data_IF_056082175406
#
_entry.id   IF_056082175406
#
_cell.length_a   1.000
_cell.length_b   1.000
_cell.length_c   1.000
_cell.angle_alpha   90.00
_cell.angle_beta   90.00
_cell.angle_gamma   90.00
#
_symmetry.space_group_name_H-M   'P 1'
#
loop_
_entity.id
_entity.type
_entity.pdbx_description
1 polymer ?
#
# COMPACT_ATOMS: atom_id res chain seq x y z
N UNK A 1 1.37 -16.42 -17.06
CA UNK A 1 1.52 -14.77 -17.35
C UNK A 1 1.37 -14.50 -15.28
N UNK A 2 2.29 -13.64 -14.73
CA UNK A 2 2.47 -13.33 -13.70
C UNK A 2 0.98 -12.28 -13.36
N UNK A 3 0.41 -12.41 -12.30
CA UNK A 3 -0.60 -11.93 -11.89
C UNK A 3 0.08 -10.52 -11.66
N UNK A 4 -1.14 -9.36 -11.58
CA UNK A 4 -1.07 -7.90 -11.26
C UNK A 4 -0.43 -8.23 -9.62
N UNK A 5 -1.19 -9.07 -8.66
CA UNK A 5 -0.37 -9.39 -7.48
C UNK A 5 0.88 -9.73 -7.12
N UNK A 6 1.55 -10.60 -8.52
CA UNK A 6 2.86 -10.93 -8.23
C UNK A 6 3.84 -10.13 -8.95
N UNK A 7 3.46 -8.63 -9.95
CA UNK A 7 4.07 -7.79 -10.69
C UNK A 7 4.50 -7.21 -9.39
N UNK A 8 3.29 -6.34 -8.76
CA UNK A 8 3.67 -5.84 -7.61
C UNK A 8 4.57 -6.38 -6.21
N UNK A 9 4.31 -7.42 -5.94
CA UNK A 9 4.80 -8.03 -4.60
C UNK A 9 5.99 -8.24 -5.29
N UNK A 10 6.99 -8.49 -6.37
CA UNK A 10 8.05 -8.84 -6.76
C UNK A 10 8.53 -7.45 -6.87
N UNK A 11 7.78 -6.36 -7.78
CA UNK A 11 8.91 -4.97 -7.82
C UNK A 11 8.83 -4.25 -6.40
N UNK A 12 8.70 -4.45 -5.57
CA UNK A 12 8.52 -4.23 -3.82
C UNK A 12 9.42 -5.09 -3.25
N UNK A 13 9.61 -6.37 -3.66
CA UNK A 13 10.73 -7.01 -3.07
C UNK A 13 12.10 -6.38 -3.67
N UNK A 14 12.16 -6.33 -5.22
CA UNK A 14 13.33 -5.70 -5.76
C UNK A 14 13.64 -4.42 -5.14
N UNK A 15 12.64 -3.53 -4.45
CA UNK A 15 13.21 -2.43 -4.29
C UNK A 15 13.39 -2.70 -2.66
N UNK A 16 13.89 -3.88 -2.23
CA UNK A 16 14.08 -4.15 -0.72
C UNK A 16 13.53 -4.22 0.23
N UNK A 17 11.83 -4.28 0.37
CA UNK A 17 11.09 -4.58 0.84
C UNK A 17 10.64 -5.86 1.48
N UNK A 18 11.13 -6.33 2.44
CA UNK A 18 10.70 -8.24 3.43
C UNK A 18 9.64 -7.86 4.07
N UNK A 19 8.91 -7.00 4.84
CA UNK A 19 7.60 -7.05 5.42
C UNK A 19 6.88 -6.19 4.82
N UNK A 20 5.86 -6.74 4.92
CA UNK A 20 4.23 -5.42 4.65
C UNK A 20 3.48 -5.68 6.12
N UNK A 21 2.56 -4.80 6.13
CA UNK A 21 2.33 -4.89 8.08
C UNK A 21 0.59 -4.33 7.22
N UNK A 22 -0.73 -4.86 7.78
CA UNK A 22 -1.84 -4.59 7.50
C UNK A 22 -3.02 -5.37 8.13
N UNK A 23 -4.03 -5.06 7.72
CA UNK A 23 -5.47 -6.05 7.94
C UNK A 23 -5.81 -6.42 6.69
N UNK A 24 -5.75 -7.46 6.59
CA UNK A 24 -6.92 -7.66 4.92
C UNK A 24 -7.61 -7.80 4.76
N UNK A 25 -8.37 -7.74 3.76
CA UNK A 25 -10.09 -7.98 2.94
C UNK A 25 -9.72 -8.78 2.08
N UNK A 26 -10.99 -9.02 1.48
CA UNK A 26 -10.84 -9.84 0.38
C UNK A 26 -10.68 -9.86 -0.67
N UNK A 27 -10.28 -8.02 -0.88
CA UNK A 27 -9.82 -7.61 -2.29
C UNK A 27 -8.52 -7.48 -2.36
N UNK A 28 -7.96 -7.54 -1.26
CA UNK A 28 -6.13 -7.71 -0.87
C UNK A 28 -5.85 -9.61 -0.81
N UNK A 29 -6.20 -10.32 -1.02
CA UNK A 29 -5.99 -11.16 -0.22
C UNK A 29 -5.15 -11.95 -1.47
N UNK A 30 -5.01 -11.79 -2.87
CA UNK A 30 -4.44 -12.18 -3.80
C UNK A 30 -3.01 -11.99 -3.68
N UNK A 31 -3.08 -10.05 -3.43
CA UNK A 31 -1.82 -9.63 -3.50
C UNK A 31 -0.79 -10.37 -1.86
N UNK A 32 -1.05 -10.64 -0.64
CA UNK A 32 -0.82 -11.43 0.02
C UNK A 32 0.03 -12.46 -0.26
N UNK A 33 -1.07 -13.13 -1.01
CA UNK A 33 -0.10 -14.09 -1.62
C UNK A 33 1.15 -14.13 -2.08
N UNK A 34 0.93 -13.04 -3.00
CA UNK A 34 1.72 -12.50 -3.80
C UNK A 34 3.27 -12.29 -3.01
N UNK A 35 2.99 -11.48 -2.04
CA UNK A 35 3.65 -11.39 -0.92
C UNK A 35 4.91 -12.37 -0.42
N UNK A 36 4.07 -13.42 0.15
CA UNK A 36 4.51 -15.07 0.15
C UNK A 36 5.52 -15.36 -0.83
N UNK A 37 5.06 -15.31 -2.16
CA UNK A 37 5.59 -15.91 -3.16
C UNK A 37 6.88 -14.97 -3.82
N UNK A 38 7.15 -13.95 -3.57
CA UNK A 38 7.73 -13.13 -3.70
C UNK A 38 8.89 -13.01 -2.44
N UNK A 39 8.40 -13.36 -1.49
CA UNK A 39 9.43 -14.18 -0.01
C UNK A 39 9.47 -12.50 1.03
N UNK A 40 7.79 -11.49 0.85
CA UNK A 40 7.61 -10.48 1.78
C UNK A 40 6.64 -11.38 3.17
N UNK A 41 7.29 -11.21 3.88
CA UNK A 41 6.56 -11.55 5.24
C UNK A 41 5.34 -10.69 5.57
N UNK A 42 4.25 -11.13 5.13
CA UNK A 42 3.01 -10.56 5.72
C UNK A 42 2.45 -10.12 6.90
N UNK A 43 2.52 -9.55 8.15
CA UNK A 43 2.64 -9.13 9.07
C UNK A 43 1.39 -8.27 9.80
N UNK A 44 0.34 -9.43 10.19
CA UNK A 44 -1.36 -9.18 10.57
C UNK A 44 -1.15 -8.37 11.75
N UNK A 45 -1.81 -6.66 11.67
CA UNK A 45 -1.80 -5.98 12.73
C UNK A 45 -3.33 -6.43 13.47
N UNK A 46 -3.20 -5.76 14.60
CA UNK A 46 -5.07 -5.25 15.12
C UNK A 46 -5.59 -4.02 14.45
N UNK A 47 -4.85 -2.93 14.21
CA UNK A 47 -5.28 -1.74 13.88
C UNK A 47 -4.00 -0.88 12.71
N UNK A 48 -4.50 -0.47 11.71
CA UNK A 48 -3.98 -0.32 10.57
C UNK A 48 -3.10 1.07 10.72
N UNK A 49 -2.85 1.65 11.81
CA UNK A 49 -2.51 2.00 12.45
C UNK A 49 -1.15 2.48 13.09
N UNK A 50 -1.42 1.26 13.48
CA UNK A 50 -0.64 0.23 14.10
C UNK A 50 0.97 -0.32 13.22
N UNK A 51 -0.02 -1.26 12.21
CA UNK A 51 1.10 -1.31 11.01
C UNK A 51 1.73 -0.61 10.25
N UNK A 52 0.83 0.71 10.05
CA UNK A 52 1.58 1.80 9.32
C UNK A 52 3.02 2.23 10.32
N UNK A 53 2.95 2.60 11.61
CA UNK A 53 4.49 2.79 12.50
C UNK A 53 5.09 1.57 12.83
N UNK A 54 5.15 0.17 12.18
CA UNK A 54 5.60 -0.45 12.49
C UNK A 54 6.03 -0.77 11.39
N UNK A 55 5.51 -0.51 9.89
CA UNK A 55 6.19 -0.17 8.55
C UNK A 55 7.44 0.81 8.52
N UNK A 56 7.09 1.95 9.49
CA UNK A 56 7.70 3.23 9.35
C UNK A 56 9.12 3.22 10.15
N UNK A 57 8.94 1.86 11.23
CA UNK A 57 10.23 1.48 11.97
C UNK A 57 11.21 0.45 11.34
N UNK A 58 10.84 -0.26 10.19
CA UNK A 58 11.30 -1.06 9.37
C UNK A 58 12.21 -0.12 7.91
N UNK A 59 11.99 0.73 7.92
CA UNK A 59 12.45 1.61 7.32
C UNK A 59 13.66 2.12 8.00
N UNK A 60 13.68 2.51 8.92
CA UNK A 60 14.67 3.54 9.67
C UNK A 60 15.95 1.97 10.46
N UNK A 61 15.39 1.00 9.69
CA UNK A 61 16.82 -0.17 10.03
C UNK A 61 17.30 -0.91 8.32
N UNK A 62 16.30 -0.95 7.31
CA UNK A 62 16.40 -1.54 6.33
C UNK A 62 17.17 -0.28 4.85
N UNK A 63 16.71 1.00 5.45
CA UNK A 63 16.47 1.83 4.31
C UNK A 63 15.68 1.80 3.31
N UNK A 64 15.26 0.35 3.20
CA UNK A 64 14.28 0.51 2.37
C UNK A 64 12.71 1.07 2.28
N UNK A 65 11.71 0.88 1.38
CA UNK A 65 10.60 1.65 1.18
C UNK A 65 9.55 0.39 1.74
N UNK A 66 8.72 1.11 2.92
CA UNK A 66 8.05 0.69 3.92
C UNK A 66 6.75 0.40 2.94
N UNK A 67 6.26 -0.85 3.44
CA UNK A 67 4.52 -1.30 2.64
C UNK A 67 3.78 -1.36 3.78
N UNK A 68 2.55 -0.60 3.84
CA UNK A 68 1.12 -0.64 4.48
C UNK A 68 0.26 -0.87 3.65
N UNK A 69 -0.41 -2.13 3.76
CA UNK A 69 -1.94 -2.57 3.42
C UNK A 69 -2.78 -2.46 3.70
N UNK A 70 -4.31 -2.34 3.46
CA UNK A 70 -5.78 -2.20 4.15
C UNK A 70 -6.48 -2.32 2.88
N UNK A 71 -7.66 -2.82 3.49
CA UNK A 71 -8.93 -2.78 2.69
C UNK A 71 -9.21 -2.04 2.37
N UNK A 72 -10.35 -1.82 2.15
CA UNK A 72 -11.35 -1.07 1.71
C UNK A 72 -11.69 0.05 2.58
N UNK A 73 -12.20 1.40 2.29
CA UNK A 73 -13.17 2.40 3.19
C UNK A 73 -12.37 2.59 4.78
N UNK A 74 -12.69 2.25 5.68
CA UNK A 74 -12.85 2.18 7.19
C UNK A 74 -10.98 1.90 7.35
N UNK A 75 -10.64 0.42 6.58
CA UNK A 75 -9.25 0.44 6.56
C UNK A 75 -8.48 1.11 6.06
N UNK A 76 -8.99 1.89 5.25
CA UNK A 76 -7.78 2.93 4.45
C UNK A 76 -7.95 4.45 5.62
N UNK A 77 -8.99 4.80 6.03
CA UNK A 77 -9.41 5.69 7.22
C UNK A 77 -8.31 5.62 8.01
N UNK A 78 -8.31 4.27 8.96
CA UNK A 78 -7.83 3.96 10.09
C UNK A 78 -5.68 3.78 10.19
N UNK A 79 -5.87 4.57 8.63
CA UNK A 79 -4.16 4.47 8.96
C UNK A 79 -3.44 5.70 8.46
N UNK A 80 -4.56 6.98 8.47
CA UNK A 80 -4.20 8.15 8.24
C UNK A 80 -3.45 9.00 8.66
N UNK A 81 -3.54 8.28 10.06
CA UNK A 81 -2.59 9.15 11.55
C UNK A 81 -1.01 8.64 11.26
N UNK A 82 -0.69 7.39 10.82
CA UNK A 82 0.55 7.03 10.48
C UNK A 82 0.90 7.79 9.10
N UNK A 83 0.44 7.70 8.20
CA UNK A 83 0.38 8.26 6.50
C UNK A 83 0.95 9.47 7.13
N UNK A 84 0.07 10.39 7.99
CA UNK A 84 0.63 11.79 7.96
C UNK A 84 1.94 11.95 9.00
N UNK A 85 2.12 10.94 9.93
CA UNK A 85 3.38 10.86 10.31
C UNK A 85 4.74 10.72 9.65
N UNK A 86 4.36 9.67 8.68
CA UNK A 86 5.28 8.96 7.35
C UNK A 86 5.55 10.50 6.69
N UNK A 87 4.65 10.94 6.33
CA UNK A 87 4.92 11.71 5.15
C UNK A 87 6.00 13.24 6.12
N UNK A 88 5.64 13.62 7.23
CA UNK A 88 6.05 14.32 7.71
C UNK A 88 7.35 13.84 8.35
N UNK A 89 7.81 13.25 8.69
CA UNK A 89 8.91 12.43 8.90
C UNK A 89 9.65 11.91 7.77
N UNK A 90 9.43 12.38 6.60
CA UNK A 90 9.77 11.13 4.94
C UNK A 90 9.91 10.41 5.01
N UNK A 91 9.80 9.45 5.76
CA UNK A 91 9.56 7.93 5.67
C UNK A 91 9.19 7.45 4.01
N UNK A 92 9.63 6.50 3.16
CA UNK A 92 9.04 6.26 1.84
C UNK A 92 7.94 5.02 2.58
N UNK A 93 6.57 5.70 2.70
CA UNK A 93 5.55 4.79 3.02
C UNK A 93 5.16 4.27 1.32
N UNK A 94 4.75 2.90 1.22
CA UNK A 94 4.02 2.49 -0.04
C UNK A 94 2.86 2.47 0.97
N UNK A 95 1.38 2.49 0.46
CA UNK A 95 0.80 2.44 1.17
C UNK A 95 -0.55 1.96 0.15
N UNK A 96 -0.77 0.40 0.14
CA UNK A 96 -1.82 -0.16 -1.24
C UNK A 96 -2.94 -0.55 -0.17
N UNK A 97 -4.38 -0.18 -1.15
CA UNK A 97 -5.30 -0.25 -0.54
C UNK A 97 -6.28 -0.98 -1.38
N UNK A 98 -7.02 -1.94 -0.87
CA UNK A 98 -8.08 -2.05 -1.98
C UNK A 98 -8.91 -1.56 -2.19
N UNK A 99 -9.87 -1.33 -3.29
CA UNK A 99 -10.71 -0.67 -3.61
C UNK A 99 -11.60 -1.60 -4.45
N UNK A 100 -13.10 -0.92 -4.54
CA UNK A 100 -14.57 -1.58 -5.78
C UNK A 100 -14.00 -0.70 -6.79
N UNK A 101 -14.28 -1.82 -7.95
CA UNK A 101 -14.50 -1.99 -9.32
C UNK A 101 -15.12 -0.11 -9.42
N UNK A 102 -14.58 -0.01 -10.45
CA UNK A 102 -15.44 0.99 -11.26
C UNK A 102 -16.76 0.86 -11.46
N UNK A 103 -17.00 -0.11 -12.34
CA UNK A 103 -18.20 -0.54 -12.96
C UNK A 103 -19.06 -0.44 -11.75
N UNK A 104 -18.70 -0.98 -10.08
CA UNK A 104 -19.74 -1.40 -9.91
C UNK A 104 -19.66 -0.48 -8.37
N UNK A 105 -18.56 0.32 -7.97
CA UNK A 105 -18.68 1.68 -7.36
C UNK A 105 -19.59 2.79 -7.11
N UNK A 106 -20.19 2.88 -8.62
CA UNK A 106 -21.65 3.63 -8.43
C UNK A 106 -23.11 3.02 -7.72
N UNK A 107 -23.29 2.08 -7.87
CA UNK A 107 -24.09 0.43 -7.14
C UNK A 107 -23.88 0.42 -6.06
N UNK A 108 -22.39 0.54 -5.61
CA UNK A 108 -22.05 -0.16 -4.27
C UNK A 108 -21.72 1.02 -3.46
N UNK A 109 -22.55 0.98 -1.99
CA UNK A 109 -22.01 2.01 -1.11
C UNK A 109 -21.23 1.78 -0.36
N UNK A 110 -21.62 0.64 0.46
CA UNK A 110 -20.89 0.07 1.27
C UNK A 110 -19.28 0.24 1.39
N UNK A 111 -18.91 1.06 2.25
CA UNK A 111 -17.23 1.25 2.28
C UNK A 111 -16.54 1.70 1.30
N UNK A 112 -17.69 2.27 0.24
CA UNK A 112 -16.78 3.25 -0.48
C UNK A 112 -16.80 4.67 -0.63
N UNK A 113 -15.40 5.06 -0.48
CA UNK A 113 -15.15 6.66 -0.73
C UNK A 113 -13.66 6.25 -1.78
N UNK A 114 -13.85 7.89 -2.15
CA UNK A 114 -12.27 8.39 -2.76
C UNK A 114 -11.42 8.56 -2.09
N UNK A 115 -10.20 7.55 -1.88
CA UNK A 115 -8.83 7.24 -0.82
C UNK A 115 -8.15 8.14 -1.78
N UNK A 116 -7.97 8.32 -2.82
CA UNK A 116 -6.90 9.52 -3.13
C UNK A 116 -7.44 10.82 -2.94
N UNK A 117 -8.44 11.28 -2.61
CA UNK A 117 -9.19 12.34 -2.42
C UNK A 117 -8.69 12.21 -0.83
N UNK A 118 -8.89 11.27 -0.42
CA UNK A 118 -8.53 11.61 1.44
C UNK A 118 -7.29 11.70 1.72
N UNK A 119 -6.36 11.22 0.88
CA UNK A 119 -5.03 11.09 1.40
C UNK A 119 -3.90 11.99 0.65
N UNK A 120 -5.11 12.88 -0.46
CA UNK A 120 -4.38 13.86 -1.10
C UNK A 120 -3.09 14.83 -0.45
N UNK A 121 -3.63 15.33 0.67
CA UNK A 121 -2.90 16.27 0.99
C UNK A 121 -1.51 16.03 2.21
N UNK A 122 -1.39 14.47 2.29
CA UNK A 122 -0.71 13.96 3.11
C UNK A 122 0.15 12.56 2.10
N UNK A 123 0.35 13.02 0.91
CA UNK A 123 0.84 12.07 0.15
C UNK A 123 1.43 12.51 -0.99
N UNK A 124 3.14 12.23 -1.31
CA UNK A 124 3.59 12.59 -2.67
C UNK A 124 2.78 12.53 -3.87
N UNK A 125 1.87 11.33 -3.83
CA UNK A 125 1.31 10.82 -5.22
C UNK A 125 0.36 9.64 -4.72
N UNK A 126 -0.71 9.93 -5.60
CA UNK A 126 -1.65 8.40 -5.44
C UNK A 126 -1.64 8.00 -6.45
N UNK A 127 -2.05 6.78 -7.08
CA UNK A 127 -2.18 5.92 -7.74
C UNK A 127 -3.92 4.96 -8.13
N UNK A 128 -4.42 4.77 -8.92
CA UNK A 128 -5.48 4.04 -9.22
C UNK A 128 -4.50 2.99 -10.14
N UNK A 129 -4.44 1.62 -9.93
CA UNK A 129 -3.94 0.70 -10.66
C UNK A 129 -4.56 0.07 -11.68
N UNK A 130 -4.42 0.24 -12.87
CA UNK A 130 -5.22 -0.32 -14.35
C UNK A 130 -4.57 -1.16 -14.69
N UNK A 131 -4.98 -1.96 -15.29
CA UNK A 131 -4.89 -3.27 -16.29
C UNK A 131 -3.20 -2.95 -17.24
N UNK A 132 -2.42 -4.05 -17.20
CA UNK A 132 -1.19 -3.19 -18.36
C UNK A 132 -0.52 -2.40 -17.94
N UNK A 133 0.04 -1.83 -16.92
CA UNK A 133 0.56 -0.67 -16.53
C UNK A 133 1.07 -1.00 -14.78
N UNK A 134 1.14 -2.22 -14.34
CA UNK A 134 1.25 -2.37 -12.96
C UNK A 134 2.74 -1.82 -12.48
N UNK A 135 3.27 -2.48 -13.17
CA UNK A 135 5.15 -2.50 -13.29
C UNK A 135 5.27 -1.16 -13.39
N UNK A 136 4.95 -0.32 -14.18
CA UNK A 136 5.55 0.97 -14.46
C UNK A 136 4.70 1.89 -13.22
N UNK A 137 3.70 1.64 -12.83
CA UNK A 137 3.07 2.59 -11.37
C UNK A 137 4.07 2.16 -10.65
N UNK A 138 4.04 0.86 -9.82
CA UNK A 138 4.76 0.33 -8.88
C UNK A 138 5.62 0.93 -9.00
N UNK A 139 6.85 0.77 -9.78
CA UNK A 139 8.35 1.70 -9.96
C UNK A 139 8.11 2.89 -9.93
N UNK A 140 7.35 3.65 -10.47
CA UNK A 140 7.17 5.18 -10.12
C UNK A 140 6.88 5.41 -8.96
N UNK A 141 5.53 4.45 -8.27
CA UNK A 141 5.35 5.15 -6.80
C UNK A 141 6.96 4.73 -5.87
N UNK A 142 7.39 3.60 -5.85
CA UNK A 142 9.02 3.19 -5.24
C UNK A 142 9.77 4.71 -5.24
N UNK A 143 10.10 5.24 -6.62
CA UNK A 143 10.60 5.94 -7.01
C UNK A 143 10.57 7.50 -6.63
N UNK A 144 9.22 8.09 -6.79
CA UNK A 144 8.39 9.07 -5.75
C UNK A 144 9.13 8.75 -4.04
N UNK A 145 8.47 7.67 -3.87
CA UNK A 145 8.52 7.44 -2.18
C UNK A 145 10.23 7.63 -1.85
N UNK A 146 10.79 7.67 -2.90
CA UNK A 146 12.20 7.40 -2.25
C UNK A 146 13.35 8.38 -2.30
N UNK A 147 12.48 9.45 -3.43
CA UNK A 147 13.32 10.95 -4.05
C UNK A 147 13.32 12.20 -2.83
N UNK A 148 13.04 11.72 -1.74
CA UNK A 148 13.74 12.91 -0.71
C UNK A 148 12.47 13.43 -0.94
N UNK A 149 12.17 14.86 -0.68
CA UNK A 149 11.69 15.80 -0.53
C UNK A 149 10.54 16.62 -1.79
#
# INVERSE_FOLDING_TARGET
MPSSADIIARRLYDAGCRQAFGIPGGEVLELMDGFKRAGIDFVLVKHENSGGFMAEGTHHFTKAPCVLLATVGPGVANAVNAVVNAYQDQVPLIYITGCVDANVAQTYTHQVFDHCELLKSVTKASFTLADGAVDIIIDKAVAIAMDGK
#
